data_IF_903320980637
#
_entry.id   IF_903320980637
#
_cell.length_a   1.000
_cell.length_b   1.000
_cell.length_c   1.000
_cell.angle_alpha   90.00
_cell.angle_beta   90.00
_cell.angle_gamma   90.00
#
_symmetry.space_group_name_H-M   'P 1'
#
loop_
_entity.id
_entity.type
_entity.pdbx_description
1 polymer ?
#
# COMPACT_ATOMS: atom_id res chain seq x y z
N UNK A 1 -1.96 -18.59 -4.26
CA UNK A 1 -2.75 -17.36 -3.54
C UNK A 1 -4.11 -17.97 -3.39
N UNK A 2 -4.59 -18.40 -4.64
CA UNK A 2 -6.06 -18.71 -5.28
C UNK A 2 -6.18 -20.01 -4.57
N UNK A 3 -5.67 -21.02 -4.49
CA UNK A 3 -5.99 -22.16 -4.21
C UNK A 3 -5.84 -22.12 -2.89
N UNK A 4 -5.41 -21.38 -1.75
CA UNK A 4 -5.28 -21.46 -0.50
C UNK A 4 -6.74 -20.74 0.03
N UNK A 5 -7.34 -19.89 -0.68
CA UNK A 5 -8.66 -18.96 -0.66
C UNK A 5 -9.65 -19.92 -0.81
N UNK A 6 -9.46 -20.44 -1.96
CA UNK A 6 -10.63 -21.53 -2.58
C UNK A 6 -10.84 -22.86 -1.59
N UNK A 7 -9.68 -23.22 -1.03
CA UNK A 7 -10.03 -24.45 -0.10
C UNK A 7 -10.21 -24.59 0.87
N UNK A 8 -9.79 -22.96 1.39
CA UNK A 8 -10.13 -22.50 2.83
C UNK A 8 -8.97 -22.99 3.90
N UNK A 9 -8.09 -23.00 3.19
CA UNK A 9 -6.81 -23.15 3.86
C UNK A 9 -6.70 -21.55 5.00
N UNK A 10 -7.08 -20.68 4.20
CA UNK A 10 -7.04 -19.46 5.18
C UNK A 10 -8.70 -18.89 5.36
N UNK A 11 -9.07 -18.57 6.11
CA UNK A 11 -10.67 -18.20 6.63
C UNK A 11 -10.82 -16.59 7.33
N UNK A 12 -11.85 -16.12 7.61
CA UNK A 12 -12.24 -14.74 7.74
C UNK A 12 -12.29 -13.60 7.08
N UNK A 13 -12.59 -12.99 7.02
CA UNK A 13 -12.98 -11.73 6.36
C UNK A 13 -11.96 -10.95 6.41
N UNK A 14 -11.15 -10.47 7.33
CA UNK A 14 -9.89 -9.90 7.15
C UNK A 14 -8.79 -10.37 6.83
N UNK A 15 -8.56 -11.90 7.26
CA UNK A 15 -7.43 -12.68 6.33
C UNK A 15 -7.85 -12.86 5.20
N UNK A 16 -8.99 -13.53 4.81
CA UNK A 16 -9.01 -13.10 3.16
C UNK A 16 -8.45 -12.00 2.18
N UNK A 17 -8.59 -10.57 2.96
CA UNK A 17 -8.89 -9.51 2.19
C UNK A 17 -7.28 -9.31 2.19
N UNK A 18 -6.10 -9.43 3.44
CA UNK A 18 -4.82 -9.45 3.34
C UNK A 18 -4.04 -10.42 2.48
N UNK A 19 -4.86 -11.74 2.54
CA UNK A 19 -4.01 -12.42 1.61
C UNK A 19 -4.67 -12.34 -0.23
N UNK A 20 -5.84 -11.94 -0.58
CA UNK A 20 -5.57 -11.25 -1.98
C UNK A 20 -4.79 -10.12 -1.96
N UNK A 21 -4.59 -9.18 -1.40
CA UNK A 21 -3.84 -7.88 -1.68
C UNK A 21 -2.03 -8.75 -1.48
N UNK A 22 -1.40 -9.80 -0.76
CA UNK A 22 -0.59 -10.17 -0.87
C UNK A 22 -0.13 -10.75 -2.18
N UNK A 23 -1.68 -12.28 -2.40
CA UNK A 23 -1.56 -12.42 -4.19
C UNK A 23 -1.32 -11.44 -5.06
N UNK A 24 -1.61 -10.04 -5.09
CA UNK A 24 -2.00 -9.54 -6.02
C UNK A 24 -0.17 -8.76 -6.35
N UNK A 25 -0.08 -8.53 -5.02
CA UNK A 25 1.79 -8.31 -4.75
C UNK A 25 2.52 -9.39 -5.33
N UNK A 26 2.85 -10.87 -5.04
CA UNK A 26 3.06 -11.76 -5.76
C UNK A 26 3.18 -11.97 -7.32
N UNK A 27 1.89 -11.67 -7.85
CA UNK A 27 1.74 -11.62 -9.01
C UNK A 27 2.51 -10.40 -9.93
N UNK A 28 2.46 -9.42 -9.32
CA UNK A 28 3.18 -7.66 -9.49
C UNK A 28 4.82 -8.17 -9.73
N UNK A 29 5.00 -8.88 -8.48
CA UNK A 29 6.52 -9.48 -8.69
C UNK A 29 6.80 -10.45 -9.97
N UNK A 30 6.09 -11.38 -9.97
CA UNK A 30 6.36 -11.86 -11.53
C UNK A 30 6.29 -11.88 -12.42
N UNK A 31 5.43 -10.63 -12.50
CA UNK A 31 5.46 -9.91 -13.99
C UNK A 31 6.67 -8.81 -14.01
N UNK A 32 6.90 -8.65 -13.12
CA UNK A 32 8.36 -7.82 -12.93
C UNK A 32 9.61 -8.45 -13.25
N UNK A 33 9.45 -9.90 -13.31
CA UNK A 33 10.89 -10.97 -13.03
C UNK A 33 10.48 -11.56 -14.75
N UNK A 34 9.41 -11.05 -15.24
CA UNK A 34 9.68 -11.87 -16.24
C UNK A 34 9.91 -10.58 -17.35
N UNK A 35 11.21 -10.88 -18.05
CA UNK A 35 12.09 -9.53 -18.78
C UNK A 35 12.24 -8.28 -18.70
N UNK A 36 13.54 -7.61 -19.36
CA UNK A 36 13.65 -6.59 -19.35
C UNK A 36 12.28 -5.71 -20.43
N UNK A 37 11.75 -4.43 -19.55
CA UNK A 37 10.40 -3.78 -20.51
C UNK A 37 9.27 -5.18 -21.18
N UNK A 38 8.30 -5.34 -20.35
CA UNK A 38 6.67 -5.85 -20.82
C UNK A 38 6.64 -4.14 -21.03
N UNK A 39 6.14 -4.01 -21.69
CA UNK A 39 5.32 -2.99 -22.13
C UNK A 39 4.00 -2.77 -20.87
N UNK A 40 3.79 -1.18 -20.63
CA UNK A 40 3.21 -0.89 -19.29
C UNK A 40 1.61 -1.47 -18.99
N UNK A 41 0.77 -1.74 -20.24
CA UNK A 41 -0.15 -2.13 -20.42
C UNK A 41 -0.24 -3.89 -20.41
N UNK A 42 0.61 -4.20 -20.94
CA UNK A 42 1.18 -6.19 -20.79
C UNK A 42 1.41 -5.98 -19.11
N UNK A 43 2.25 -5.53 -18.54
CA UNK A 43 2.30 -5.40 -17.16
C UNK A 43 0.75 -5.27 -16.16
N UNK A 44 0.63 -3.85 -16.71
CA UNK A 44 -0.97 -3.74 -15.88
C UNK A 44 -1.82 -5.07 -15.71
N UNK A 45 -1.95 -5.54 -17.48
CA UNK A 45 -3.15 -6.23 -17.69
C UNK A 45 -2.83 -7.85 -17.31
N UNK A 46 -1.78 -8.47 -16.58
CA UNK A 46 -1.32 -9.51 -15.92
C UNK A 46 -1.28 -9.25 -14.55
N UNK A 47 -1.22 -8.24 -13.80
CA UNK A 47 -1.40 -8.19 -12.48
C UNK A 47 -3.18 -7.88 -12.37
N UNK A 48 -4.13 -7.28 -13.21
CA UNK A 48 -5.37 -7.06 -13.33
C UNK A 48 -6.13 -8.02 -13.24
N UNK A 49 -5.32 -9.38 -14.17
CA UNK A 49 -6.02 -10.99 -14.30
C UNK A 49 -5.63 -11.37 -13.24
N UNK A 50 -4.43 -11.33 -12.58
CA UNK A 50 -4.47 -12.09 -11.10
C UNK A 50 -5.21 -11.42 -10.21
N UNK A 51 -5.56 -10.07 -10.31
CA UNK A 51 -6.82 -9.71 -9.31
C UNK A 51 -8.06 -10.30 -9.99
N UNK A 52 -8.84 -10.72 -11.37
CA UNK A 52 -9.94 -11.15 -11.59
C UNK A 52 -9.71 -12.72 -11.02
N UNK A 53 -8.81 -13.56 -11.24
CA UNK A 53 -9.09 -14.64 -11.10
C UNK A 53 -8.64 -14.91 -9.34
N UNK A 54 -8.25 -13.95 -8.31
CA UNK A 54 -8.44 -14.16 -6.91
C UNK A 54 -9.82 -13.87 -6.64
N UNK A 55 -10.73 -12.65 -6.97
CA UNK A 55 -12.40 -12.18 -7.02
C UNK A 55 -12.92 -13.32 -7.21
N UNK A 56 -12.15 -14.67 -8.08
CA UNK A 56 -13.04 -15.51 -8.61
C UNK A 56 -13.25 -16.71 -7.82
N UNK A 57 -12.36 -16.58 -6.94
CA UNK A 57 -12.36 -18.04 -5.70
C UNK A 57 -13.61 -17.79 -5.02
N UNK A 58 -13.76 -16.50 -4.52
CA UNK A 58 -15.14 -16.23 -3.85
C UNK A 58 -15.69 -15.02 -3.78
N UNK A 59 -16.33 -15.42 -4.95
CA UNK A 59 -17.41 -13.71 -5.50
C UNK A 59 -18.06 -12.84 -4.54
N UNK A 60 -18.66 -13.53 -2.96
CA UNK A 60 -18.95 -13.10 -2.35
C UNK A 60 -18.73 -12.57 -1.67
N UNK A 61 -17.25 -12.64 -1.57
CA UNK A 61 -16.51 -12.43 -0.09
C UNK A 61 -16.33 -11.22 -0.45
N UNK A 62 -16.70 -9.71 -0.41
CA UNK A 62 -16.62 -8.18 -0.45
C UNK A 62 -15.05 -7.98 0.27
N UNK A 63 -14.11 -8.42 1.60
CA UNK A 63 -13.29 -8.12 1.47
C UNK A 63 -12.07 -8.61 0.84
N UNK A 64 -12.38 -10.13 0.06
CA UNK A 64 -11.74 -10.44 -1.35
C UNK A 64 -11.71 -9.54 -2.17
N UNK A 65 -12.60 -9.33 -2.58
CA UNK A 65 -12.90 -7.98 -3.63
C UNK A 65 -11.87 -6.83 -3.79
N UNK A 66 -12.01 -6.07 -2.20
CA UNK A 66 -11.53 -5.30 -1.80
C UNK A 66 -9.82 -5.41 -1.95
N UNK A 67 -9.36 -6.71 -1.27
CA UNK A 67 -8.27 -6.75 -1.14
C UNK A 67 -7.57 -7.15 -2.38
N UNK A 68 -7.99 -7.54 -3.55
CA UNK A 68 -7.69 -7.97 -5.13
C UNK A 68 -7.74 -6.61 -6.01
N UNK A 69 -7.79 -5.28 -5.00
CA UNK A 69 -8.10 -4.16 -6.22
C UNK A 69 -7.17 -3.34 -5.81
N UNK A 70 -6.43 -3.27 -7.38
CA UNK A 70 -4.81 -2.22 -7.34
C UNK A 70 -5.27 -0.70 -6.65
N UNK A 71 -6.47 -0.79 -7.44
CA UNK A 71 -6.63 0.87 -6.39
C UNK A 71 -6.60 0.74 -5.37
N UNK A 72 -7.09 0.03 -4.27
CA UNK A 72 -6.79 0.47 -2.74
C UNK A 72 -5.53 0.55 -2.61
N UNK A 73 -4.49 -0.66 -3.39
CA UNK A 73 -2.76 -0.47 -3.14
C UNK A 73 -2.77 0.74 -3.15
N UNK A 74 -2.86 1.48 -4.30
CA UNK A 74 -2.31 2.75 -4.58
C UNK A 74 -2.74 4.25 -3.53
N UNK A 75 -3.67 3.73 -3.34
CA UNK A 75 -4.33 4.76 -2.07
C UNK A 75 -4.04 4.64 -0.71
N UNK A 76 -3.98 3.60 -0.06
CA UNK A 76 -3.41 3.18 0.78
C UNK A 76 -1.70 3.66 0.31
N UNK A 77 -0.99 3.32 -0.21
CA UNK A 77 0.54 4.09 -0.24
C UNK A 77 0.57 5.38 -0.89
N UNK A 78 -0.40 5.96 -1.19
CA UNK A 78 -0.35 7.62 -1.21
C UNK A 78 -0.78 7.90 0.39
N UNK A 79 -1.71 7.37 1.19
CA UNK A 79 -1.64 7.86 2.41
C UNK A 79 -0.87 7.73 3.17
N UNK A 80 0.40 6.41 2.85
CA UNK A 80 0.99 6.40 3.83
C UNK A 80 2.66 7.19 3.59
N UNK A 81 2.63 7.59 2.44
CA UNK A 81 3.08 8.91 1.70
C UNK A 81 2.50 10.31 2.37
N UNK A 82 1.62 10.60 2.03
CA UNK A 82 1.44 11.42 3.03
C UNK A 82 1.18 11.69 4.87
N UNK A 83 0.98 10.42 4.86
CA UNK A 83 1.32 10.64 6.53
C UNK A 83 3.16 10.43 6.67
N UNK A 84 4.01 10.01 6.08
CA UNK A 84 5.20 10.36 6.05
C UNK A 84 5.74 12.08 5.86
N UNK A 85 5.15 12.26 5.23
CA UNK A 85 5.13 13.64 4.44
C UNK A 85 4.82 14.44 5.76
N UNK A 86 3.59 14.40 6.02
CA UNK A 86 3.08 15.34 7.39
C UNK A 86 4.11 15.23 7.88
N UNK A 87 4.05 14.18 9.11
CA UNK A 87 5.43 13.72 9.96
C UNK A 87 6.61 14.75 9.51
N UNK A 88 7.43 14.51 8.68
CA UNK A 88 8.62 15.22 8.04
C UNK A 88 8.44 16.49 8.22
N UNK A 89 6.95 17.24 7.64
CA UNK A 89 6.77 18.74 7.31
C UNK A 89 6.80 19.01 9.06
N UNK A 90 6.49 18.73 10.35
CA UNK A 90 6.19 18.81 11.64
C UNK A 90 7.77 18.60 12.32
N UNK A 91 8.59 17.61 11.95
CA UNK A 91 9.72 17.27 12.53
C UNK A 91 10.36 18.64 11.87
N UNK A 92 10.34 18.87 10.96
CA UNK A 92 11.26 20.30 10.68
C UNK A 92 10.75 21.54 10.76
N UNK A 93 9.27 21.97 10.73
CA UNK A 93 9.07 23.25 11.40
C UNK A 93 9.00 23.29 13.33
N UNK A 94 9.23 22.21 13.96
CA UNK A 94 9.32 21.94 15.40
C UNK A 94 10.90 21.99 14.97
N UNK A 95 11.71 21.70 14.81
CA UNK A 95 13.28 21.28 14.48
C UNK A 95 13.46 23.25 14.39
N UNK A 96 13.21 23.27 13.18
CA UNK A 96 13.64 25.29 12.73
C UNK A 96 13.07 25.98 13.89
N UNK A 97 12.26 25.75 14.25
CA UNK A 97 10.75 26.98 15.32
C UNK A 97 11.89 26.50 16.58
N UNK A 98 12.47 25.78 17.06
CA UNK A 98 13.11 25.54 18.34
C UNK A 98 14.85 26.42 18.03
N UNK A 99 15.30 26.17 17.36
CA UNK A 99 16.23 26.52 16.89
C UNK A 99 16.43 28.24 16.14
N UNK A 100 15.27 28.66 15.64
CA UNK A 100 15.10 30.56 15.64
C UNK A 100 14.44 30.99 17.03
N UNK A 101 13.83 30.45 17.75
CA UNK A 101 13.33 30.85 19.36
C UNK A 101 14.57 31.05 19.97
N UNK A 102 15.70 29.89 20.15
CA UNK A 102 15.95 29.69 21.25
C UNK A 102 17.52 31.07 21.22
N UNK A 103 17.20 31.27 20.09
CA UNK A 103 18.35 32.80 19.99
C UNK A 103 18.06 34.15 20.57
N UNK A 104 17.05 33.97 21.53
CA UNK A 104 16.46 35.29 21.56
C UNK A 104 16.87 35.24 22.96
N UNK A 105 17.68 36.61 23.05
CA UNK A 105 17.80 36.57 24.91
C UNK A 105 16.75 37.25 25.63
N UNK A 106 16.31 36.10 27.10
CA UNK A 106 15.65 36.91 27.83
C UNK A 106 17.28 37.57 28.74
N UNK A 107 15.82 38.61 28.29
CA UNK A 107 16.78 39.98 29.71
C UNK A 107 18.38 40.56 29.35
N UNK A 108 18.17 41.74 29.06
CA UNK A 108 18.59 42.61 29.72
C UNK A 108 17.85 43.92 29.76
N UNK A 109 16.95 43.51 30.83
CA UNK A 109 16.20 44.89 32.11
C UNK A 109 17.02 45.24 32.87
N UNK A 110 17.81 45.89 33.05
CA UNK A 110 19.00 46.97 34.11
C UNK A 110 18.65 47.88 33.74
#
# INVERSE_FOLDING_TARGET
>A
MCIAIKDMHLRGAGLIGCAAAYGVYLATREAAAVELALEEDEFLERVRAAGRRLRETRPTAVNLRVGASLRLFLFLLLLLLLFFFVVVVIIVVVVLGATLFWEVPVGTTV
#
